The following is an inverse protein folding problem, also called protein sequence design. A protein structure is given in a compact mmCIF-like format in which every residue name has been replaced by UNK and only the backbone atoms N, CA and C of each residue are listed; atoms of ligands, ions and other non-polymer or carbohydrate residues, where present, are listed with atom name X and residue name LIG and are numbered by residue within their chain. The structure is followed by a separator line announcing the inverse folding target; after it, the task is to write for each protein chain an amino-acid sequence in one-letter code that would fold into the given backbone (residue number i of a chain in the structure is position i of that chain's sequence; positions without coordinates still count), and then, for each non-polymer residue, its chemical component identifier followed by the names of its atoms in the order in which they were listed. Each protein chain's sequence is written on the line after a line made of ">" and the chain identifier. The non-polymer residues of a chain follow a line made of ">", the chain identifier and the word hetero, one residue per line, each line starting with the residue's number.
data_IF_341540758204
#
_entry.id   IF_341540758204
#
_cell.length_a   1.000
_cell.length_b   1.000
_cell.length_c   1.000
_cell.angle_alpha   90.00
_cell.angle_beta   90.00
_cell.angle_gamma   90.00
#
_symmetry.space_group_name_H-M   'P 1'
#
loop_
_entity.id
_entity.type
_entity.pdbx_description
1 polymer ?
#
# COMPACT_ATOMS: atom_id res chain seq x y z
N UNK A 1 -5.34 -4.36 -2.95
CA UNK A 1 -6.27 -2.88 -2.90
C UNK A 1 -7.32 -2.44 -1.84
N UNK A 2 -8.25 -3.53 -2.40
CA UNK A 2 -9.49 -4.09 -1.41
C UNK A 2 -9.11 -4.14 0.15
N UNK A 3 -8.21 -4.34 0.72
CA UNK A 3 -7.45 -4.27 1.87
C UNK A 3 -7.32 -3.31 2.59
N UNK A 4 -6.40 -2.34 1.86
CA UNK A 4 -5.99 -1.17 1.94
C UNK A 4 -6.51 0.12 2.23
N UNK A 5 -7.45 -0.32 1.16
CA UNK A 5 -8.99 0.53 1.18
C UNK A 5 -10.12 0.02 2.10
N UNK A 6 -9.41 -1.00 2.59
CA UNK A 6 -11.07 -0.88 3.57
C UNK A 6 -10.42 -0.93 5.56
N UNK A 7 -8.72 -0.45 5.23
CA UNK A 7 -8.43 -0.08 6.36
C UNK A 7 -8.43 1.53 6.49
N UNK A 8 -7.93 1.99 5.38
CA UNK A 8 -8.18 3.45 5.31
C UNK A 8 -7.06 4.22 5.19
N UNK A 9 -6.78 5.31 5.10
CA UNK A 9 -5.77 6.26 4.29
C UNK A 9 -4.77 6.50 5.66
N UNK A 10 -3.49 6.55 5.28
CA UNK A 10 -2.31 6.73 6.57
C UNK A 10 -2.27 6.28 7.80
N UNK A 11 -2.07 4.53 7.48
CA UNK A 11 -2.18 3.35 8.26
C UNK A 11 -1.46 2.36 7.67
N UNK A 12 -0.24 2.29 8.44
CA UNK A 12 0.65 1.79 8.47
C UNK A 12 0.20 0.20 8.56
N UNK A 13 -0.02 -0.47 7.26
CA UNK A 13 -0.06 -2.22 7.31
C UNK A 13 0.99 -3.47 7.24
N UNK A 14 1.03 -4.31 7.60
CA UNK A 14 2.28 -4.75 7.98
C UNK A 14 2.74 -5.76 6.24
N UNK A 15 3.39 -5.77 6.03
CA UNK A 15 3.67 -6.65 4.11
C UNK A 15 2.41 -7.81 4.22
N UNK A 16 2.70 -8.75 5.40
CA UNK A 16 1.95 -10.28 5.20
C UNK A 16 0.73 -9.83 5.52
N UNK A 17 0.03 -9.08 5.43
CA UNK A 17 -1.39 -8.94 5.89
C UNK A 17 -2.21 -8.14 4.88
N UNK A 18 -1.18 -7.30 4.40
CA UNK A 18 -1.32 -7.07 2.09
C UNK A 18 -1.32 -8.14 1.25
N UNK A 19 -2.79 -8.44 1.24
CA UNK A 19 -2.87 -9.78 0.63
C UNK A 19 -3.33 -9.43 -0.94
N UNK A 20 -2.39 -10.47 -2.09
CA UNK A 20 -2.52 -9.62 -3.67
C UNK A 20 -1.78 -8.49 -4.32
N UNK A 21 -1.10 -8.05 -3.34
CA UNK A 21 -0.15 -6.97 -4.17
C UNK A 21 1.28 -7.63 -4.36
N UNK A 22 1.33 -8.29 -5.71
CA UNK A 22 2.58 -8.50 -5.82
C UNK A 22 3.80 -7.71 -6.29
N UNK A 23 4.84 -7.51 -6.84
CA UNK A 23 5.89 -6.50 -7.00
C UNK A 23 5.35 -5.75 -8.43
N UNK A 24 5.12 -6.14 -9.31
CA UNK A 24 4.53 -5.29 -10.74
C UNK A 24 3.56 -4.16 -9.97
N UNK A 25 2.49 -4.60 -9.08
CA UNK A 25 1.48 -3.83 -8.69
C UNK A 25 2.04 -3.17 -7.95
N UNK A 26 3.12 -3.39 -6.62
CA UNK A 26 3.22 -2.43 -6.00
C UNK A 26 3.99 -1.29 -6.30
N UNK A 27 5.22 -2.01 -7.45
CA UNK A 27 5.88 -0.36 -8.22
C UNK A 27 5.09 0.24 -9.23
N UNK A 28 4.21 0.00 -9.77
CA UNK A 28 2.82 0.60 -10.32
C UNK A 28 2.32 1.61 -9.39
N UNK A 29 2.03 1.17 -8.26
CA UNK A 29 1.60 1.80 -7.27
C UNK A 29 2.09 3.20 -6.18
N UNK A 30 3.32 2.78 -6.10
CA UNK A 30 4.48 3.58 -5.80
C UNK A 30 4.90 4.94 -6.50
N UNK A 31 5.19 4.48 -7.98
CA UNK A 31 5.28 5.29 -8.90
C UNK A 31 3.75 6.41 -9.14
N UNK A 32 2.78 5.71 -9.08
CA UNK A 32 1.86 6.50 -9.18
C UNK A 32 1.74 7.56 -7.45
N UNK A 33 2.31 7.21 -6.26
CA UNK A 33 1.75 7.76 -5.39
C UNK A 33 1.08 7.46 -4.63
N UNK A 34 0.25 6.23 -4.53
CA UNK A 34 -0.39 5.58 -3.90
C UNK A 34 -0.42 4.70 -2.95
N UNK A 35 0.89 4.54 -2.87
CA UNK A 35 1.48 3.71 -1.38
C UNK A 35 2.84 4.03 -0.88
N UNK A 36 2.74 4.24 0.11
CA UNK A 36 4.42 4.55 0.68
C UNK A 36 4.59 3.49 1.17
N UNK A 37 6.08 2.89 1.25
CA UNK A 37 6.72 1.75 1.52
C UNK A 37 7.19 2.32 2.56
N UNK A 38 7.74 1.70 3.75
CA UNK A 38 8.55 1.72 5.16
C UNK A 38 9.45 0.37 5.30
N UNK A 39 10.69 0.18 5.65
CA UNK A 39 11.39 -0.44 5.67
C UNK A 39 11.26 -1.46 7.01
N UNK A 40 11.53 -2.81 6.56
CA UNK A 40 11.35 -3.60 8.42
C UNK A 40 12.33 -2.99 9.17
N UNK A 41 11.76 -2.63 10.36
CA UNK A 41 13.25 -2.73 11.59
C UNK A 41 14.77 -3.59 11.80
N UNK A 42 14.06 -4.95 11.38
CA UNK A 42 15.37 -5.99 11.44
C UNK A 42 16.23 -6.36 10.33
N UNK A 43 15.33 -5.60 9.07
CA UNK A 43 15.89 -6.07 7.48
C UNK A 43 15.60 -4.81 6.98
N UNK A 44 16.22 -3.48 6.68
CA UNK A 44 16.53 -2.31 6.02
C UNK A 44 16.06 -2.32 4.92
N UNK A 45 16.96 -3.70 4.63
CA UNK A 45 16.61 -3.81 2.55
C UNK A 45 15.41 -4.22 2.28
N UNK A 46 14.31 -4.76 3.12
CA UNK A 46 12.87 -5.07 2.78
C UNK A 46 11.77 -4.17 2.92
N UNK A 47 11.08 -4.21 2.00
CA UNK A 47 9.46 -3.34 2.64
C UNK A 47 8.92 -4.44 3.72
N UNK A 48 8.42 -3.74 4.93
CA UNK A 48 8.22 -3.93 6.66
C UNK A 48 6.90 -3.48 6.16
N UNK A 49 6.55 -2.55 5.97
CA UNK A 49 4.80 -1.79 6.08
C UNK A 49 4.56 -0.77 4.59
N UNK A 50 3.24 -1.60 4.21
CA UNK A 50 2.93 -0.54 3.43
C UNK A 50 1.98 0.22 3.58
N UNK A 51 1.81 1.56 3.36
CA UNK A 51 0.74 2.79 3.81
C UNK A 51 0.13 3.52 2.49
N UNK A 52 -1.05 3.42 2.43
CA UNK A 52 -1.84 3.92 1.47
C UNK A 52 -1.63 5.69 1.61
N UNK A 53 -1.84 6.13 0.76
CA UNK A 53 -2.21 7.96 0.98
C UNK A 53 -3.09 7.90 1.00
N UNK A 54 -3.23 9.06 0.70
CA UNK A 54 -5.16 9.64 0.54
C UNK A 54 -5.25 9.57 -0.99
N UNK A 55 -4.51 9.92 -1.55
CA UNK A 55 -4.66 9.86 -3.19
C UNK A 55 -4.65 8.52 -3.69
N UNK A 56 -3.97 7.05 -3.01
CA UNK A 56 -4.56 6.24 -3.35
C UNK A 56 -5.60 5.75 -2.74
N UNK A 57 -6.23 6.24 -1.82
CA UNK A 57 -7.42 5.89 -0.92
C UNK A 57 -8.54 6.55 -2.06
N UNK A 58 -8.46 7.82 -2.73
CA UNK A 58 -9.65 8.56 -3.20
C UNK A 58 -9.38 7.81 -4.20
N UNK A 59 -8.38 7.15 -5.31
CA UNK A 59 -8.71 6.47 -6.63
C UNK A 59 -8.78 5.34 -6.52
N UNK A 60 -9.00 4.49 -4.86
CA UNK A 60 -9.53 3.07 -5.02
C UNK A 60 -11.48 3.53 -4.52
N UNK A 61 -11.76 4.41 -4.44
CA UNK A 61 -12.65 4.62 -4.10
C UNK A 61 -13.47 5.14 -5.53
N UNK A 62 -12.73 5.59 -6.27
CA UNK A 62 -13.14 6.34 -7.90
C UNK A 62 -13.52 5.03 -8.36
N UNK A 63 -12.54 4.04 -8.21
CA UNK A 63 -12.72 2.55 -9.30
C UNK A 63 -13.89 1.55 -9.04
N UNK A 64 -14.47 2.06 -7.30
CA UNK A 64 -15.78 1.25 -7.48
C UNK A 64 -17.58 1.69 -7.80
N UNK A 65 -17.44 2.01 -8.97
CA UNK A 65 -18.70 2.58 -9.83
C UNK A 65 -18.69 1.81 -10.97
#
# INVERSE_FOLDING_TARGET
>A
MKYLASIGPAIKIHWRDVKDCGPDTEERLKIRGFIETFPQENYPDRIGYYMLTDEGFAASQESGT
#
